data_IF_357447015764
#
_entry.id   IF_357447015764
#
_cell.length_a   1.000
_cell.length_b   1.000
_cell.length_c   1.000
_cell.angle_alpha   90.00
_cell.angle_beta   90.00
_cell.angle_gamma   90.00
#
_symmetry.space_group_name_H-M   'P 1'
#
loop_
_entity.id
_entity.type
_entity.pdbx_description
1 polymer ?
#
# COMPACT_ATOMS: atom_id res chain seq x y z
N UNK A 1 4.26 -15.03 13.53
CA UNK A 1 3.88 -15.61 12.71
C UNK A 1 4.84 -15.21 11.37
N UNK A 2 5.42 -16.07 10.23
CA UNK A 2 5.75 -15.71 9.19
C UNK A 2 5.05 -16.04 8.04
N UNK A 3 4.85 -15.70 7.08
CA UNK A 3 3.86 -15.63 5.96
C UNK A 3 5.29 -16.13 4.90
N UNK A 4 4.58 -16.83 3.36
CA UNK A 4 5.90 -17.29 2.35
C UNK A 4 5.49 -16.53 1.38
N UNK A 5 4.21 -15.65 1.58
CA UNK A 5 4.26 -14.44 0.22
C UNK A 5 3.86 -12.91 0.87
N UNK A 6 3.32 -12.24 0.19
CA UNK A 6 3.16 -10.92 0.90
C UNK A 6 1.82 -10.89 0.50
N UNK A 7 1.01 -11.79 -0.60
CA UNK A 7 -0.31 -11.25 -0.45
C UNK A 7 -0.79 -12.81 0.70
N UNK A 8 -0.47 -13.36 1.21
CA UNK A 8 -0.77 -14.00 2.89
C UNK A 8 -0.77 -13.27 4.02
N UNK A 9 0.59 -12.22 3.94
CA UNK A 9 0.98 -11.40 5.18
C UNK A 9 -0.56 -10.00 4.93
N UNK A 10 -0.33 -9.61 3.65
CA UNK A 10 -1.77 -8.47 3.28
C UNK A 10 -2.96 -9.32 4.22
N UNK A 11 -3.23 -10.56 3.15
CA UNK A 11 -4.69 -10.83 3.38
C UNK A 11 -4.76 -10.89 4.93
N UNK A 12 -4.02 -11.61 6.03
CA UNK A 12 -3.12 -11.60 7.44
C UNK A 12 -3.88 -10.38 8.15
N UNK A 13 -2.95 -9.66 7.50
CA UNK A 13 -3.36 -8.01 8.07
C UNK A 13 -4.92 -7.47 7.83
N UNK A 14 -5.38 -7.90 6.82
CA UNK A 14 -6.87 -6.89 6.10
C UNK A 14 -7.92 -7.78 6.97
N UNK A 15 -7.86 -8.92 7.27
CA UNK A 15 -8.50 -10.03 8.19
C UNK A 15 -8.58 -9.55 9.86
N UNK A 16 -7.32 -8.59 10.04
CA UNK A 16 -7.23 -7.98 11.78
C UNK A 16 -7.62 -7.05 11.81
N UNK A 17 -8.61 -6.80 10.80
CA UNK A 17 -8.74 -5.16 10.41
C UNK A 17 -10.35 -5.31 11.03
N UNK A 18 -11.00 -4.43 11.48
CA UNK A 18 -12.57 -4.50 12.30
C UNK A 18 -13.71 -4.00 11.29
N UNK A 19 -13.07 -3.47 10.25
CA UNK A 19 -14.05 -3.35 9.01
C UNK A 19 -13.43 -4.64 8.06
N UNK A 20 -14.41 -5.96 7.37
CA UNK A 20 -13.92 -6.76 6.31
C UNK A 20 -14.08 -5.94 4.68
N UNK A 21 -14.85 -4.65 4.80
CA UNK A 21 -14.85 -3.97 3.54
C UNK A 21 -13.54 -3.58 2.93
N UNK A 22 -12.23 -4.21 1.70
CA UNK A 22 -10.63 -3.78 1.57
C UNK A 22 -11.37 -2.42 1.01
N UNK A 23 -12.06 -2.07 0.27
CA UNK A 23 -12.02 -0.65 0.14
C UNK A 23 -12.20 0.52 1.19
N UNK A 24 -12.33 0.23 2.07
CA UNK A 24 -12.54 1.29 3.38
C UNK A 24 -11.04 1.26 3.68
N UNK A 25 -9.93 0.02 3.69
CA UNK A 25 -8.78 0.10 4.58
C UNK A 25 -7.81 1.10 3.96
N UNK A 26 -7.34 1.96 5.20
CA UNK A 26 -6.70 2.66 5.35
C UNK A 26 -5.10 2.12 4.95
N UNK A 27 -4.45 1.87 4.29
CA UNK A 27 -3.09 1.69 4.13
C UNK A 27 -2.02 2.09 3.37
N UNK A 28 -0.87 1.87 4.09
CA UNK A 28 0.44 2.84 3.42
C UNK A 28 1.65 1.72 2.77
N UNK A 29 2.01 1.89 1.90
CA UNK A 29 3.22 0.87 1.61
C UNK A 29 4.17 2.05 1.24
N UNK A 30 5.27 1.57 2.19
CA UNK A 30 6.26 2.14 1.87
C UNK A 30 7.60 1.24 1.94
N UNK A 31 8.85 1.50 0.64
CA UNK A 31 10.02 0.90 1.13
C UNK A 31 10.75 0.03 1.59
N UNK A 32 11.09 0.88 2.87
CA UNK A 32 12.16 1.03 3.59
C UNK A 32 11.82 2.52 4.75
N UNK A 33 12.15 2.12 5.99
CA UNK A 33 12.04 3.27 6.85
C UNK A 33 13.31 4.53 6.70
N UNK A 34 13.94 3.66 6.16
CA UNK A 34 15.31 4.42 5.79
C UNK A 34 15.14 5.84 4.52
N UNK A 35 14.42 5.44 3.61
CA UNK A 35 13.77 5.77 2.28
C UNK A 35 12.55 6.24 1.72
N UNK A 36 11.98 6.97 2.63
CA UNK A 36 10.76 7.64 2.89
C UNK A 36 10.36 8.89 1.86
N UNK A 37 10.82 8.97 0.21
CA UNK A 37 11.03 9.58 -0.17
C UNK A 37 9.41 9.66 -1.84
N UNK A 38 9.39 8.24 -1.11
CA UNK A 38 7.95 7.38 -2.25
C UNK A 38 7.24 6.61 -0.95
N UNK A 39 5.61 6.71 -1.40
CA UNK A 39 5.17 6.08 -0.68
C UNK A 39 3.41 5.72 -1.88
N UNK A 40 2.98 3.96 -1.34
CA UNK A 40 1.43 4.29 -2.03
C UNK A 40 0.52 4.10 -0.76
N UNK A 41 -0.88 4.86 -1.18
CA UNK A 41 -1.53 4.63 -0.71
C UNK A 41 -2.69 4.26 -1.25
N UNK A 42 -3.43 3.99 0.05
CA UNK A 42 -5.26 3.31 -1.01
C UNK A 42 -5.58 4.23 -1.03
N UNK A 43 -6.52 3.79 -2.22
CA UNK A 43 -7.88 5.02 -2.25
C UNK A 43 -8.38 5.39 -1.57
N UNK A 44 -8.92 4.58 0.12
CA UNK A 44 -9.29 4.90 0.36
C UNK A 44 -8.58 6.30 1.85
N UNK A 45 -7.72 6.66 1.22
CA UNK A 45 -6.40 7.70 1.68
C UNK A 45 -6.36 8.97 0.85
N UNK A 46 -7.01 9.09 -0.12
CA UNK A 46 -7.07 10.10 -1.47
C UNK A 46 -7.39 11.36 -1.03
N UNK A 47 -8.13 11.49 -0.30
CA UNK A 47 -8.54 12.68 0.33
C UNK A 47 -7.36 13.37 1.03
N UNK A 48 -7.19 12.36 2.12
CA UNK A 48 -5.91 13.08 3.04
C UNK A 48 -4.40 13.39 2.28
N UNK A 49 -4.24 12.64 1.29
CA UNK A 49 -3.16 12.82 -0.10
C UNK A 49 -3.49 14.30 -0.75
N UNK A 50 -4.83 14.72 -1.41
CA UNK A 50 -4.71 15.84 -1.45
C UNK A 50 -4.64 16.60 -0.70
N UNK A 51 -5.21 16.65 0.73
CA UNK A 51 -5.52 17.73 1.47
C UNK A 51 -3.99 17.88 2.47
N UNK A 52 -3.05 17.10 1.84
CA UNK A 52 -1.65 17.44 3.08
C UNK A 52 -0.90 18.42 2.58
N UNK A 53 -0.16 19.26 2.61
CA UNK A 53 0.75 20.11 2.18
C UNK A 53 2.34 19.74 2.15
N UNK A 54 2.62 18.37 2.39
CA UNK A 54 4.20 17.95 2.00
C UNK A 54 3.68 16.58 1.13
N UNK A 55 2.57 16.33 0.77
CA UNK A 55 2.39 15.16 -0.07
C UNK A 55 2.34 15.56 -1.38
N UNK A 56 2.93 14.68 -2.79
CA UNK A 56 2.18 15.16 -3.89
C UNK A 56 1.92 13.86 -4.69
N UNK A 57 0.77 13.96 -5.14
CA UNK A 57 0.07 13.04 -5.64
C UNK A 57 1.07 12.49 -7.31
N UNK A 58 1.89 11.26 -7.54
CA UNK A 58 2.91 11.04 -8.71
C UNK A 58 1.98 10.07 -9.41
N UNK A 59 0.58 9.81 -9.01
CA UNK A 59 -0.13 8.78 -9.92
C UNK A 59 -1.72 8.95 -9.80
N UNK A 60 -2.27 8.19 -10.37
CA UNK A 60 -3.70 7.36 -9.86
C UNK A 60 -3.73 5.99 -9.15
N UNK A 61 -4.74 5.96 -8.36
CA UNK A 61 -4.83 4.54 -7.56
C UNK A 61 -4.84 3.20 -9.11
N UNK A 62 -4.31 2.21 -9.08
CA UNK A 62 -4.42 1.13 -9.30
C UNK A 62 -4.63 -0.04 -8.51
N UNK A 63 -4.90 -1.21 -9.12
CA UNK A 63 -4.99 -2.46 -8.47
C UNK A 63 -3.33 -2.68 -7.90
N UNK A 64 -3.37 -3.06 -6.90
CA UNK A 64 -2.51 -3.99 -5.88
C UNK A 64 -1.87 -4.97 -6.93
N UNK A 65 0.26 -4.41 -7.10
CA UNK A 65 0.53 -5.84 -8.20
C UNK A 65 1.25 -6.92 -7.73
N UNK A 66 0.41 -7.56 -7.71
CA UNK A 66 0.90 -8.98 -7.22
C UNK A 66 1.28 -9.87 -8.20
N UNK A 67 2.60 -9.95 -7.95
CA UNK A 67 3.16 -11.14 -9.11
C UNK A 67 2.17 -12.49 -9.19
N UNK A 68 2.48 -13.40 -10.40
CA UNK A 68 2.18 -15.02 -10.09
C UNK A 68 2.34 -15.55 -9.30
N UNK A 69 3.20 -15.64 -8.09
CA UNK A 69 3.79 -15.91 -7.03
C UNK A 69 3.59 -15.02 -5.87
N UNK A 70 2.60 -14.43 -6.02
CA UNK A 70 2.01 -13.61 -4.74
C UNK A 70 2.65 -12.88 -4.16
N UNK A 71 3.42 -12.10 -4.61
CA UNK A 71 4.61 -11.25 -4.31
C UNK A 71 4.62 -9.95 -4.93
N UNK A 72 4.97 -8.57 -4.28
CA UNK A 72 4.92 -7.57 -4.51
C UNK A 72 6.13 -6.77 -5.40
N UNK A 73 5.75 -6.42 -6.18
CA UNK A 73 7.07 -5.44 -6.70
C UNK A 73 7.08 -4.27 -6.23
N UNK A 74 8.69 -4.37 -6.58
CA UNK A 74 9.28 -3.28 -5.96
C UNK A 74 9.16 -1.96 -6.06
N UNK A 75 8.99 -1.09 -5.30
CA UNK A 75 8.55 0.24 -5.01
C UNK A 75 9.40 0.97 -5.62
N UNK A 76 9.55 1.24 -6.90
CA UNK A 76 10.61 1.87 -7.90
C UNK A 76 10.39 3.39 -7.04
N UNK A 77 11.72 4.09 -6.56
CA UNK A 77 11.71 5.14 -6.21
C UNK A 77 11.40 6.26 -7.89
N UNK A 78 10.35 6.88 -8.21
CA UNK A 78 10.26 7.20 -9.59
C UNK A 78 11.07 7.79 -9.84
N UNK A 79 11.55 7.71 -11.18
CA UNK A 79 12.94 7.90 -12.07
C UNK A 79 12.12 7.62 -13.35
#
# INVERSE_FOLDING_TARGET
MAFETDAEAIRAMMASLPDADPAKARVVRIRDTLSLGTLEVSAALAAEVAAHPALEPLGQAQPMPLDGAGNLAALSDGK
#
